data_IF_972327966781
#
_entry.id   IF_972327966781
#
_cell.length_a   1.000
_cell.length_b   1.000
_cell.length_c   1.000
_cell.angle_alpha   90.00
_cell.angle_beta   90.00
_cell.angle_gamma   90.00
#
_symmetry.space_group_name_H-M   'P 1'
#
loop_
_entity.id
_entity.type
_entity.pdbx_description
1 polymer ?
#
# COMPACT_ATOMS: atom_id res chain seq x y z
N UNK A 1 -9.87 -24.47 -32.96
CA UNK A 1 -10.62 -23.49 -32.67
C UNK A 1 -9.99 -23.13 -31.15
N UNK A 2 -9.68 -22.13 -31.15
CA UNK A 2 -8.84 -21.38 -29.92
C UNK A 2 -9.60 -21.09 -28.74
N UNK A 3 -9.50 -21.64 -27.79
CA UNK A 3 -10.05 -21.83 -26.55
C UNK A 3 -9.85 -20.49 -25.92
N UNK A 4 -10.52 -19.10 -26.00
CA UNK A 4 -9.91 -17.81 -25.61
C UNK A 4 -10.26 -18.04 -24.02
N UNK A 5 -8.89 -18.15 -23.53
CA UNK A 5 -8.73 -17.68 -21.97
C UNK A 5 -7.90 -16.56 -21.74
N UNK A 6 -8.70 -15.66 -21.16
CA UNK A 6 -8.51 -14.14 -21.29
C UNK A 6 -6.72 -13.97 -20.97
N UNK A 7 -5.97 -13.14 -21.60
CA UNK A 7 -4.81 -13.01 -21.20
C UNK A 7 -4.55 -11.93 -19.40
N UNK A 8 -5.62 -12.01 -18.41
CA UNK A 8 -5.57 -11.33 -17.46
C UNK A 8 -5.14 -11.76 -15.93
N UNK A 9 -5.63 -13.13 -16.58
CA UNK A 9 -5.29 -14.48 -14.68
C UNK A 9 -3.32 -14.43 -15.00
N UNK A 10 -2.94 -14.87 -16.00
CA UNK A 10 -1.39 -15.15 -15.87
C UNK A 10 -0.76 -13.89 -15.46
N UNK A 11 -0.87 -12.37 -15.06
CA UNK A 11 0.07 -12.28 -14.51
C UNK A 11 0.32 -11.63 -13.04
N UNK A 12 -0.51 -13.01 -12.62
CA UNK A 12 -0.18 -13.20 -11.05
C UNK A 12 0.89 -14.46 -11.15
N UNK A 13 1.38 -14.26 -12.41
CA UNK A 13 2.72 -15.26 -12.55
C UNK A 13 3.79 -14.96 -11.54
N UNK A 14 4.02 -16.74 -10.43
CA UNK A 14 4.72 -17.23 -10.16
C UNK A 14 5.23 -16.37 -8.85
N UNK A 15 6.08 -15.20 -8.93
CA UNK A 15 6.12 -14.44 -7.66
C UNK A 15 5.18 -14.30 -6.18
N UNK A 16 3.74 -14.52 -6.41
CA UNK A 16 3.09 -14.40 -5.75
C UNK A 16 2.84 -15.72 -4.96
N UNK A 17 3.19 -16.90 -5.68
CA UNK A 17 2.91 -18.24 -4.98
C UNK A 17 4.54 -19.11 -4.44
N UNK A 18 5.55 -17.55 -4.54
CA UNK A 18 7.02 -18.12 -3.92
C UNK A 18 7.17 -16.77 -2.78
N UNK A 19 6.04 -16.41 -2.23
CA UNK A 19 6.60 -14.89 -1.68
C UNK A 19 6.54 -14.88 -0.08
N UNK A 20 8.16 -14.40 0.71
CA UNK A 20 8.18 -15.25 1.75
C UNK A 20 7.55 -14.13 2.78
N UNK A 21 7.66 -14.55 4.17
CA UNK A 21 7.54 -13.32 4.80
C UNK A 21 8.56 -12.17 4.72
N UNK A 22 9.87 -12.54 4.76
CA UNK A 22 11.03 -11.50 4.14
C UNK A 22 10.65 -11.16 3.19
N UNK A 23 10.48 -11.29 1.94
CA UNK A 23 10.06 -10.52 0.67
C UNK A 23 8.66 -9.65 1.67
N UNK A 24 7.92 -9.98 2.37
CA UNK A 24 6.92 -8.91 2.43
C UNK A 24 7.20 -7.93 3.59
N UNK A 25 8.38 -8.28 4.39
CA UNK A 25 9.10 -7.33 5.22
C UNK A 25 9.67 -6.07 4.08
N UNK A 26 10.45 -6.45 3.56
CA UNK A 26 11.00 -5.53 2.02
C UNK A 26 10.09 -4.86 1.81
N UNK A 27 8.97 -5.28 1.37
CA UNK A 27 7.75 -4.68 0.43
C UNK A 27 7.03 -3.60 0.98
N UNK A 28 6.87 -3.94 3.16
CA UNK A 28 6.25 -2.79 3.58
C UNK A 28 7.73 -1.85 3.74
N UNK A 29 8.25 -1.67 3.78
CA UNK A 29 9.50 -0.14 3.27
C UNK A 29 9.13 0.29 1.67
N UNK A 30 9.48 -0.28 1.29
CA UNK A 30 8.84 -0.49 0.06
C UNK A 30 7.68 1.04 -0.43
N UNK A 31 6.23 0.56 0.64
CA UNK A 31 5.38 0.54 0.37
C UNK A 31 5.35 2.03 1.31
N UNK A 32 6.40 2.07 2.26
CA UNK A 32 6.37 3.30 3.62
C UNK A 32 6.94 4.71 2.14
N UNK A 33 7.89 4.03 1.38
CA UNK A 33 9.01 4.99 0.94
C UNK A 33 7.81 5.50 -0.66
N UNK A 34 6.68 4.88 -0.88
CA UNK A 34 6.20 5.64 -2.07
C UNK A 34 4.88 6.75 -1.08
N UNK A 35 4.65 5.83 -0.12
CA UNK A 35 3.79 7.31 0.31
C UNK A 35 4.37 8.07 0.95
N UNK A 36 5.32 7.91 1.46
CA UNK A 36 6.16 9.37 1.63
C UNK A 36 6.65 10.57 0.76
N UNK A 37 6.95 9.89 -0.46
CA UNK A 37 7.01 10.45 -1.86
C UNK A 37 5.59 11.37 -2.50
N UNK A 38 4.48 10.68 -1.86
CA UNK A 38 3.17 10.84 -2.24
C UNK A 38 2.88 12.13 -1.15
N UNK A 39 3.20 11.64 -0.36
CA UNK A 39 2.58 12.80 1.00
C UNK A 39 3.53 13.97 0.58
N UNK A 40 4.68 14.19 0.01
CA UNK A 40 6.12 15.53 0.26
C UNK A 40 5.21 16.23 -1.07
N UNK A 41 5.15 15.30 -2.33
CA UNK A 41 4.06 15.74 -3.47
C UNK A 41 2.83 16.48 -2.93
N UNK A 42 2.00 16.27 -2.24
CA UNK A 42 1.33 16.82 -1.60
C UNK A 42 1.47 18.17 -1.02
N UNK A 43 2.33 18.20 0.20
CA UNK A 43 2.90 19.53 0.61
C UNK A 43 3.53 20.01 -0.41
N UNK A 44 3.96 20.10 -1.14
CA UNK A 44 5.00 20.71 -2.03
C UNK A 44 3.21 21.71 -2.60
N UNK A 45 2.69 20.74 -3.68
CA UNK A 45 1.35 21.69 -4.00
C UNK A 45 0.62 22.29 -3.18
N UNK A 46 0.24 21.63 -2.09
CA UNK A 46 -0.31 23.00 -0.97
C UNK A 46 0.52 24.27 -0.44
N UNK A 47 2.14 24.03 -0.42
CA UNK A 47 2.97 25.18 -0.41
C UNK A 47 2.51 26.19 -1.42
N UNK A 48 2.76 25.90 -2.77
CA UNK A 48 2.53 26.56 -3.93
C UNK A 48 0.84 27.43 -3.98
N UNK A 49 0.05 26.65 -3.41
CA UNK A 49 -1.21 27.26 -4.12
C UNK A 49 -1.23 28.62 -1.96
N UNK A 50 -1.01 28.16 -1.19
CA UNK A 50 -0.70 29.21 -0.22
C UNK A 50 -0.16 30.28 -0.76
N UNK A 51 0.93 30.18 -1.10
CA UNK A 51 1.79 31.09 -1.78
C UNK A 51 1.27 31.85 -2.70
N UNK A 52 0.68 31.46 -3.72
CA UNK A 52 -0.44 32.26 -4.57
C UNK A 52 -1.60 32.65 -4.30
N UNK A 53 -2.46 32.28 -2.61
CA UNK A 53 -3.51 33.56 -1.97
C UNK A 53 -4.75 32.47 -3.38
N UNK A 54 -4.51 31.50 -3.92
CA UNK A 54 -5.61 30.96 -4.62
C UNK A 54 -6.68 30.14 -3.98
N UNK A 55 -8.50 30.64 -4.37
CA UNK A 55 -9.17 29.44 -3.78
C UNK A 55 -8.81 28.34 -2.45
N UNK A 56 -8.53 29.01 -1.40
CA UNK A 56 -8.41 28.63 -0.33
C UNK A 56 -9.56 27.60 0.19
N UNK A 57 -10.99 27.86 -0.16
CA UNK A 57 -11.75 27.10 0.64
C UNK A 57 -12.09 25.21 0.07
N UNK A 58 -12.10 25.24 -1.30
CA UNK A 58 -12.40 23.82 -1.69
C UNK A 58 -11.07 23.39 -2.23
N UNK A 59 -9.92 23.80 -1.88
CA UNK A 59 -8.37 23.33 -1.70
C UNK A 59 -7.92 22.74 -0.66
N UNK A 60 -8.35 23.71 1.19
CA UNK A 60 -8.45 22.98 1.93
C UNK A 60 -9.18 21.93 2.28
N UNK A 61 -10.09 21.90 1.89
CA UNK A 61 -11.09 20.37 2.13
C UNK A 61 -10.42 18.96 1.18
N UNK A 62 -9.88 19.24 0.14
CA UNK A 62 -9.49 17.73 -0.95
C UNK A 62 -7.70 17.99 -0.51
N UNK A 63 -7.16 18.74 0.23
CA UNK A 63 -5.56 18.43 1.10
C UNK A 63 -5.82 17.95 2.19
N UNK A 64 -7.16 17.79 3.52
CA UNK A 64 -7.40 17.38 4.44
C UNK A 64 -7.64 15.90 3.91
N UNK A 65 -8.44 15.92 3.27
CA UNK A 65 -9.72 14.09 3.18
C UNK A 65 -7.95 13.54 2.18
N UNK A 66 -6.88 14.33 1.41
CA UNK A 66 -5.96 13.24 0.84
C UNK A 66 -4.74 13.04 2.17
N UNK A 67 -4.63 14.38 2.80
CA UNK A 67 -3.69 13.82 4.18
C UNK A 67 -4.36 12.86 5.58
N UNK A 68 -6.18 13.35 5.69
CA UNK A 68 -6.67 11.69 6.42
C UNK A 68 -6.56 10.46 5.48
N UNK A 69 -6.17 10.54 4.56
CA UNK A 69 -6.11 8.78 3.31
C UNK A 69 -4.66 8.45 4.25
N UNK A 70 -3.63 9.49 3.56
CA UNK A 70 -2.20 9.28 3.63
C UNK A 70 -1.90 8.58 5.44
N UNK A 71 -2.90 9.08 6.33
CA UNK A 71 -2.54 9.23 7.73
C UNK A 71 -2.83 7.70 8.06
N UNK A 72 -4.02 7.77 7.71
CA UNK A 72 -5.02 6.07 7.56
C UNK A 72 -4.09 5.15 6.83
N UNK A 73 -3.64 5.13 5.94
CA UNK A 73 -2.58 4.32 5.14
C UNK A 73 -1.24 4.07 5.37
N UNK A 74 -0.77 5.34 6.42
CA UNK A 74 0.75 5.04 7.33
C UNK A 74 0.58 4.41 8.58
N UNK A 75 -0.73 4.15 9.09
CA UNK A 75 -1.13 3.55 10.13
C UNK A 75 -1.53 1.96 9.72
N UNK A 76 -1.67 1.87 8.57
CA UNK A 76 -2.17 0.63 7.91
C UNK A 76 -1.07 -0.39 7.84
N UNK A 77 -0.23 0.64 7.04
CA UNK A 77 1.34 -0.01 6.67
C UNK A 77 1.98 -0.16 8.26
N UNK A 78 2.09 0.13 9.06
CA UNK A 78 2.94 -0.21 10.42
C UNK A 78 2.25 -1.40 10.76
N UNK A 79 0.72 -1.00 11.02
CA UNK A 79 0.10 -2.39 11.65
C UNK A 79 0.53 -3.94 11.08
N UNK A 80 0.96 -3.79 9.21
CA UNK A 80 0.73 -5.03 8.12
C UNK A 80 2.14 -4.95 9.07
N UNK A 81 3.32 -4.28 8.90
CA UNK A 81 4.83 -4.27 9.29
C UNK A 81 5.24 -5.50 10.49
N UNK A 82 4.32 -5.16 11.43
CA UNK A 82 4.22 -6.09 12.66
C UNK A 82 3.77 -7.21 12.80
N UNK A 83 2.61 -7.19 11.99
CA UNK A 83 2.25 -8.51 11.76
C UNK A 83 3.24 -9.95 11.09
N UNK A 84 3.62 -9.02 9.72
CA UNK A 84 4.59 -9.67 8.80
C UNK A 84 5.79 -9.90 9.95
N UNK A 85 6.14 -9.34 11.20
CA UNK A 85 7.59 -9.31 11.55
C UNK A 85 7.03 -10.39 13.09
N UNK A 86 5.72 -10.57 13.42
CA UNK A 86 5.29 -11.46 14.30
C UNK A 86 5.47 -12.94 13.68
N UNK A 87 4.95 -12.90 11.70
CA UNK A 87 4.78 -14.19 11.01
C UNK A 87 6.34 -14.48 10.94
N UNK A 88 7.14 -13.82 11.09
CA UNK A 88 8.85 -13.62 10.90
C UNK A 88 9.37 -14.72 12.54
N UNK A 89 8.78 -14.32 13.35
CA UNK A 89 8.94 -15.06 14.87
C UNK A 89 8.48 -16.61 14.26
N UNK A 90 7.42 -16.13 14.16
CA UNK A 90 6.38 -17.37 13.71
C UNK A 90 6.95 -18.67 13.20
N UNK A 91 8.07 -18.31 11.51
CA UNK A 91 8.71 -19.00 11.21
C UNK A 91 9.92 -19.60 11.53
N UNK A 92 10.77 -18.36 12.42
CA UNK A 92 11.47 -19.15 12.91
C UNK A 92 11.52 -20.01 13.96
N UNK A 93 10.71 -19.98 14.69
CA UNK A 93 9.64 -21.26 15.63
C UNK A 93 9.42 -22.41 14.70
N UNK A 94 8.76 -22.45 13.63
CA UNK A 94 8.89 -23.55 12.97
C UNK A 94 9.85 -24.37 12.04
N UNK A 95 11.19 -23.86 12.27
CA UNK A 95 12.27 -24.09 11.60
C UNK A 95 12.93 -24.77 13.02
N UNK A 96 12.37 -24.36 14.33
CA UNK A 96 13.56 -24.33 15.38
C UNK A 96 12.45 -26.11 15.87
N UNK A 97 11.86 -26.42 15.50
CA UNK A 97 10.83 -27.16 15.73
C UNK A 97 11.01 -28.35 14.84
N UNK A 98 11.77 -27.90 13.77
CA UNK A 98 11.47 -28.80 12.20
C UNK A 98 10.27 -29.26 11.86
N UNK A 99 10.41 -28.08 10.47
CA UNK A 99 9.33 -27.40 9.79
C UNK A 99 9.00 -28.67 9.28
N UNK A 100 9.39 -29.87 8.57
CA UNK A 100 8.88 -31.02 8.51
C UNK A 100 8.34 -31.98 8.92
N UNK A 101 8.16 -31.74 10.08
CA UNK A 101 7.67 -32.48 11.14
C UNK A 101 6.11 -32.08 11.14
N UNK A 102 5.38 -33.07 11.27
CA UNK A 102 4.11 -33.62 10.99
C UNK A 102 3.10 -33.36 12.21
N UNK A 103 3.25 -32.08 13.31
CA UNK A 103 2.69 -31.81 14.40
C UNK A 103 1.50 -30.54 14.64
N UNK A 104 0.68 -30.84 15.34
CA UNK A 104 -0.25 -29.87 15.47
C UNK A 104 0.05 -28.54 15.77
N UNK A 105 1.02 -29.11 16.22
CA UNK A 105 1.56 -27.36 16.83
C UNK A 105 2.24 -26.87 14.90
N UNK A 106 2.98 -27.31 14.64
CA UNK A 106 3.87 -26.87 13.25
C UNK A 106 2.63 -26.55 12.19
N UNK A 107 1.20 -27.25 12.31
CA UNK A 107 0.54 -26.54 11.41
C UNK A 107 -0.24 -25.59 11.83
N UNK A 108 -0.94 -25.45 13.46
CA UNK A 108 -0.93 -23.77 13.55
C UNK A 108 0.00 -22.51 13.73
N UNK A 109 1.38 -23.15 13.43
CA UNK A 109 2.19 -22.07 13.07
C UNK A 109 2.15 -21.24 12.24
N UNK A 110 2.31 -22.61 10.94
CA UNK A 110 1.64 -22.37 9.69
C UNK A 110 0.68 -21.64 9.19
N UNK A 111 -0.34 -22.01 9.60
CA UNK A 111 -1.58 -21.87 9.39
C UNK A 111 -1.69 -20.20 9.47
N UNK A 112 -0.84 -19.69 10.74
CA UNK A 112 -1.15 -18.46 11.15
C UNK A 112 0.11 -17.44 10.48
N UNK A 113 1.17 -17.93 9.99
CA UNK A 113 2.35 -17.33 8.93
C UNK A 113 1.14 -16.99 7.67
N UNK A 114 0.40 -18.25 6.61
CA UNK A 114 -0.01 -18.11 5.57
C UNK A 114 -1.17 -17.32 5.97
N UNK A 115 -2.08 -17.16 6.80
CA UNK A 115 -2.95 -15.79 7.17
C UNK A 115 -2.41 -14.37 7.27
N UNK A 116 -1.54 -14.37 8.24
CA UNK A 116 -0.69 -13.17 8.03
C UNK A 116 -0.34 -12.56 5.84
N UNK A 117 0.55 -13.74 5.40
CA UNK A 117 0.73 -13.52 4.36
C UNK A 117 -0.73 -13.06 3.40
N UNK A 118 -1.65 -13.40 3.62
CA UNK A 118 -3.01 -13.36 3.01
C UNK A 118 -3.70 -11.80 3.63
N UNK A 119 -3.37 -11.17 4.91
CA UNK A 119 -3.64 -10.35 5.03
C UNK A 119 -3.00 -8.99 4.38
N UNK A 120 -1.41 -9.31 4.63
CA UNK A 120 -0.45 -8.51 4.04
C UNK A 120 -0.99 -8.16 2.27
N UNK A 121 -1.23 -9.33 1.26
CA UNK A 121 -1.56 -9.08 -0.32
C UNK A 121 -2.39 -8.62 -0.14
N UNK A 122 -3.81 -8.33 1.02
CA UNK A 122 -5.44 -7.69 0.32
C UNK A 122 -4.85 -6.41 1.12
N UNK A 123 -3.57 -6.07 1.57
CA UNK A 123 -3.87 -4.40 2.39
C UNK A 123 -2.76 -3.72 1.10
N UNK A 124 -1.47 -4.97 0.62
CA UNK A 124 -0.76 -4.57 -1.13
C UNK A 124 -2.29 -3.86 -1.75
N UNK A 125 -2.99 -4.30 -2.61
CA UNK A 125 -4.27 -3.99 -3.39
C UNK A 125 -4.75 -2.85 -2.79
N UNK A 126 -5.51 -2.90 -1.40
CA UNK A 126 -6.01 -1.57 -0.95
C UNK A 126 -4.85 -0.15 -0.52
N UNK A 127 -4.04 -0.45 -0.59
CA UNK A 127 -2.90 0.20 -0.34
C UNK A 127 -2.52 1.12 -2.37
N UNK A 128 -2.74 0.26 -3.21
CA UNK A 128 -2.57 0.95 -4.46
C UNK A 128 -3.91 1.61 -4.57
N UNK A 129 -5.11 1.02 -4.35
CA UNK A 129 -6.32 2.02 -4.85
C UNK A 129 -5.78 3.21 -3.79
N UNK A 130 -5.85 3.21 -2.49
CA UNK A 130 -5.62 4.49 -1.67
C UNK A 130 -4.17 5.56 -2.57
N UNK A 131 -2.88 5.18 -3.26
CA UNK A 131 -2.50 5.51 -3.56
C UNK A 131 -2.92 6.59 -5.18
N UNK A 132 -3.54 5.66 -5.70
CA UNK A 132 -4.58 6.10 -6.82
C UNK A 132 -5.94 7.05 -6.64
N UNK A 133 -6.49 7.12 -5.34
CA UNK A 133 -7.19 7.95 -4.91
C UNK A 133 -6.46 9.52 -4.83
N UNK A 134 -5.60 9.35 -4.33
CA UNK A 134 -4.47 10.53 -3.38
C UNK A 134 -4.22 10.76 -5.21
N UNK A 135 -3.74 10.13 -5.15
CA UNK A 135 -3.01 11.04 -6.92
C UNK A 135 -4.05 11.26 -7.94
N UNK A 136 -5.43 11.32 -7.67
CA UNK A 136 -6.66 11.61 -8.62
C UNK A 136 -7.10 12.68 -7.70
N UNK A 137 -6.46 12.73 -6.46
CA UNK A 137 -6.86 14.31 -5.80
C UNK A 137 -6.05 15.04 -6.31
N UNK A 138 -4.40 14.82 -6.43
CA UNK A 138 -3.50 15.71 -6.66
C UNK A 138 -3.46 16.36 -8.13
N UNK A 139 -4.16 15.13 -8.96
CA UNK A 139 -3.90 15.58 -10.29
C UNK A 139 -5.07 16.46 -10.52
N UNK A 140 -6.66 16.42 -9.47
CA UNK A 140 -7.13 17.30 -9.34
C UNK A 140 -6.79 18.72 -9.27
N UNK A 141 -6.14 18.79 -8.40
CA UNK A 141 -5.57 19.72 -7.62
C UNK A 141 -4.76 20.38 -8.08
N UNK A 142 -3.95 19.88 -9.62
CA UNK A 142 -2.82 20.27 -10.35
C UNK A 142 -4.09 21.48 -11.95
N UNK A 143 -5.12 20.61 -11.99
CA UNK A 143 -6.00 20.89 -12.91
C UNK A 143 -6.86 22.36 -12.84
N UNK A 144 -7.37 22.25 -11.44
CA UNK A 144 -8.02 23.79 -10.84
C UNK A 144 -7.10 24.49 -10.80
N UNK A 145 -6.08 24.29 -10.35
CA UNK A 145 -4.61 25.82 -10.25
C UNK A 145 -4.57 26.37 -11.78
N UNK A 146 -4.35 25.05 -12.81
CA UNK A 146 -4.10 25.50 -14.05
C UNK A 146 -4.94 26.50 -14.80
N UNK A 147 -6.38 26.04 -14.45
CA UNK A 147 -7.35 26.13 -15.27
C UNK A 147 -7.89 27.64 -15.24
N UNK A 148 -7.20 27.99 -13.88
CA UNK A 148 -7.94 29.36 -13.73
C UNK A 148 -6.33 30.83 -14.03
N UNK A 149 -5.69 29.98 -14.75
CA UNK A 149 -4.46 31.01 -14.75
C UNK A 149 -4.63 31.19 -16.34
N UNK A 150 -5.07 30.68 -17.70
CA UNK A 150 -4.98 31.38 -18.73
C UNK A 150 -6.37 32.03 -18.76
N UNK A 151 -7.39 32.73 -17.62
CA UNK A 151 -8.87 33.39 -18.22
C UNK A 151 -8.46 34.30 -17.64
N UNK A 152 -7.23 35.16 -17.05
CA UNK A 152 -7.08 36.11 -16.48
C UNK A 152 -5.72 36.73 -17.40
#
# INVERSE_FOLDING_TARGET
MFLGVPKLKRRLSINTLTETVNDQVLQCDNLRKKLYQVKKQLNEIHEKVLSEKKQQNDFEVLYKEAQDLIEKTDKRIKENYNMVKQSVELDAKLEANGRDVVSIENKKLNDKIECSKEEFRKFRIEFHDNLKQIKIKLAKYEYYYGYKTEEA
#
